data_IF_134547798339
#
_entry.id   IF_134547798339
#
_cell.length_a   1.000
_cell.length_b   1.000
_cell.length_c   1.000
_cell.angle_alpha   90.00
_cell.angle_beta   90.00
_cell.angle_gamma   90.00
#
_symmetry.space_group_name_H-M   'P 1'
#
loop_
_entity.id
_entity.type
_entity.pdbx_description
1 polymer ?
#
# COMPACT_ATOMS: atom_id res chain seq x y z
N UNK A 1 2.25 -21.71 -24.12
CA UNK A 1 2.15 -22.86 -23.38
C UNK A 1 1.12 -22.25 -22.76
N UNK A 2 -0.15 -22.95 -22.48
CA UNK A 2 -1.36 -22.63 -21.34
C UNK A 2 -0.86 -22.31 -19.89
N UNK A 3 -1.51 -21.46 -19.43
CA UNK A 3 -1.23 -21.17 -18.07
C UNK A 3 -0.74 -22.28 -17.27
N UNK A 4 -1.53 -23.45 -16.84
CA UNK A 4 -1.45 -24.92 -16.31
C UNK A 4 0.16 -25.09 -16.67
N UNK A 5 0.56 -24.85 -17.52
CA UNK A 5 2.24 -25.30 -17.51
C UNK A 5 2.94 -24.38 -17.23
N UNK A 6 2.43 -22.74 -16.93
CA UNK A 6 3.48 -21.88 -16.83
C UNK A 6 4.19 -21.68 -15.54
N UNK A 7 5.45 -21.97 -15.43
CA UNK A 7 6.10 -21.47 -13.89
C UNK A 7 6.22 -19.71 -13.98
N UNK A 8 5.13 -19.78 -12.65
CA UNK A 8 5.20 -18.24 -12.24
C UNK A 8 5.92 -17.81 -10.90
N UNK A 9 6.85 -16.72 -10.43
CA UNK A 9 7.27 -16.85 -9.57
C UNK A 9 6.41 -15.27 -9.55
N UNK A 10 6.10 -15.31 -7.58
CA UNK A 10 5.64 -13.93 -7.20
C UNK A 10 6.37 -13.11 -6.90
N UNK A 11 6.57 -11.70 -6.55
CA UNK A 11 7.67 -10.87 -5.76
C UNK A 11 7.08 -9.68 -5.30
N UNK A 12 7.54 -8.95 -4.40
CA UNK A 12 6.96 -7.39 -4.26
C UNK A 12 8.13 -6.96 -3.48
N UNK A 13 8.33 -5.82 -3.56
CA UNK A 13 9.06 -4.60 -3.07
C UNK A 13 8.63 -4.83 -1.73
N UNK A 14 9.61 -4.93 -0.55
CA UNK A 14 9.59 -4.52 0.71
C UNK A 14 9.42 -3.19 1.42
N UNK A 15 8.51 -2.66 0.90
CA UNK A 15 8.15 -1.18 1.10
C UNK A 15 6.77 -0.96 1.56
N UNK A 16 6.72 -0.75 3.10
CA UNK A 16 5.30 -0.86 3.36
C UNK A 16 4.65 -2.20 2.93
N UNK A 17 3.38 -2.37 3.45
CA UNK A 17 2.44 -3.53 3.00
C UNK A 17 1.63 -3.95 1.71
N UNK A 18 2.01 -2.00 0.67
CA UNK A 18 1.20 -2.23 0.30
C UNK A 18 1.60 -3.26 -1.28
N UNK A 19 3.15 -3.17 -1.82
CA UNK A 19 2.99 -3.99 -2.72
C UNK A 19 2.99 -5.45 -2.19
N UNK A 20 2.76 -5.55 -1.35
CA UNK A 20 3.21 -7.21 -0.66
C UNK A 20 1.41 -7.38 -0.78
N UNK A 21 0.40 -6.25 -0.33
CA UNK A 21 -1.06 -6.66 -0.69
C UNK A 21 -1.65 -7.40 -1.88
N UNK A 22 -0.45 -6.19 -2.79
CA UNK A 22 -1.06 -6.21 -4.06
C UNK A 22 -0.94 -7.56 -4.43
N UNK A 23 0.47 -8.36 -4.61
CA UNK A 23 0.39 -9.36 -5.05
C UNK A 23 -0.71 -10.70 -4.19
N UNK A 24 -0.91 -10.81 -3.14
CA UNK A 24 -1.45 -11.36 -1.91
C UNK A 24 -3.11 -11.48 -2.96
N UNK A 25 -3.32 -10.17 -3.26
CA UNK A 25 -4.80 -9.96 -3.93
C UNK A 25 -4.78 -10.84 -5.61
N UNK A 26 -3.39 -10.54 -6.27
CA UNK A 26 -3.61 -10.78 -7.83
C UNK A 26 -3.33 -12.63 -8.08
N UNK A 27 -2.35 -13.34 -6.67
CA UNK A 27 -2.00 -14.51 -6.52
C UNK A 27 -3.18 -15.91 -6.50
N UNK A 28 -4.13 -15.52 -5.77
CA UNK A 28 -5.43 -16.52 -6.06
C UNK A 28 -5.93 -16.75 -7.27
N UNK A 29 -5.45 -15.42 -8.26
CA UNK A 29 -6.31 -16.19 -9.68
C UNK A 29 -5.03 -16.89 -10.26
N UNK A 30 -4.20 -17.19 -9.88
CA UNK A 30 -3.25 -18.31 -10.74
C UNK A 30 -3.14 -19.38 -9.79
N UNK A 31 -2.99 -19.45 -8.03
CA UNK A 31 -3.03 -20.07 -7.54
C UNK A 31 -3.65 -21.74 -7.61
N UNK A 32 -3.61 -23.40 -8.03
CA UNK A 32 -4.17 -23.85 -8.25
C UNK A 32 -4.09 -24.75 -9.79
N UNK A 33 -3.51 -24.02 -10.69
CA UNK A 33 -3.00 -24.31 -11.80
C UNK A 33 -1.53 -24.78 -12.31
N UNK A 34 -0.53 -24.58 -11.43
CA UNK A 34 0.28 -24.61 -11.66
C UNK A 34 1.85 -24.47 -10.94
N UNK A 35 3.15 -24.35 -11.25
CA UNK A 35 4.07 -24.65 -10.11
C UNK A 35 3.87 -23.11 -10.17
N UNK A 36 3.71 -22.37 -9.00
CA UNK A 36 3.54 -21.17 -8.56
C UNK A 36 4.97 -20.43 -7.47
N UNK A 37 5.61 -19.53 -6.85
CA UNK A 37 6.06 -19.77 -5.92
C UNK A 37 6.19 -17.82 -5.71
N UNK A 38 6.36 -17.99 -4.86
CA UNK A 38 6.85 -16.65 -4.09
C UNK A 38 8.35 -16.51 -3.40
N UNK A 39 8.56 -15.43 -3.98
CA UNK A 39 10.38 -14.57 -3.60
C UNK A 39 10.09 -13.36 -2.62
N UNK A 40 10.74 -13.41 -1.87
CA UNK A 40 10.44 -12.27 -0.96
C UNK A 40 11.42 -11.37 0.12
N UNK A 41 11.40 -10.51 0.76
CA UNK A 41 12.46 -10.37 1.59
C UNK A 41 11.03 -10.06 2.77
N UNK A 42 12.00 -9.90 4.16
CA UNK A 42 11.04 -9.45 5.76
C UNK A 42 9.82 -9.48 5.70
N UNK A 43 9.12 -8.13 5.51
CA UNK A 43 7.65 -8.37 5.82
C UNK A 43 6.44 -8.56 4.55
N UNK A 44 7.32 -8.48 3.26
CA UNK A 44 6.48 -9.15 2.19
C UNK A 44 5.83 -9.98 2.34
N UNK A 45 7.04 -11.48 3.22
CA UNK A 45 7.01 -12.12 3.33
C UNK A 45 5.40 -12.49 4.11
N UNK A 46 5.10 -11.89 5.17
CA UNK A 46 3.58 -11.82 6.20
C UNK A 46 2.38 -12.45 5.36
N UNK A 47 2.19 -11.25 4.63
CA UNK A 47 0.88 -11.72 3.57
C UNK A 47 0.68 -13.28 2.62
N UNK A 48 1.60 -13.19 2.67
CA UNK A 48 2.29 -14.36 1.68
C UNK A 48 2.23 -15.84 2.59
N UNK A 49 1.99 -15.38 3.43
CA UNK A 49 2.07 -17.26 4.15
C UNK A 49 1.13 -17.80 4.30
N UNK A 50 0.06 -17.35 3.92
CA UNK A 50 -1.16 -17.66 3.92
C UNK A 50 -1.79 -18.45 2.68
N UNK A 51 -1.16 -18.15 1.91
CA UNK A 51 -1.71 -18.07 0.04
C UNK A 51 -0.86 -19.67 0.23
N UNK A 52 -1.52 -20.09 -1.01
CA UNK A 52 -1.39 -21.83 -1.09
C UNK A 52 0.02 -21.96 -2.34
N UNK A 53 0.88 -21.12 -2.32
CA UNK A 53 2.08 -21.22 -3.16
C UNK A 53 2.60 -22.71 -2.81
N UNK A 54 3.23 -23.21 -3.86
CA UNK A 54 4.08 -24.37 -4.08
C UNK A 54 5.33 -24.40 -2.92
N UNK A 55 6.06 -23.09 -3.20
CA UNK A 55 7.40 -22.64 -2.69
C UNK A 55 7.38 -21.20 -2.19
N UNK A 56 7.85 -20.73 -0.65
CA UNK A 56 7.90 -19.56 -0.28
C UNK A 56 8.89 -19.64 -0.34
N UNK A 57 10.05 -18.16 -1.10
CA UNK A 57 11.54 -18.26 -0.71
C UNK A 57 12.05 -17.47 0.54
N UNK A 58 12.23 -17.21 1.20
CA UNK A 58 12.72 -16.21 1.95
C UNK A 58 14.25 -15.94 1.39
N UNK A 59 14.16 -14.72 1.02
CA UNK A 59 15.28 -13.71 0.84
C UNK A 59 16.24 -12.77 1.16
N UNK A 60 15.59 -12.63 2.33
CA UNK A 60 16.23 -11.80 3.30
C UNK A 60 17.78 -11.89 3.63
N UNK A 61 18.78 -11.09 3.16
CA UNK A 61 19.85 -10.89 3.35
C UNK A 61 20.71 -11.77 2.46
N UNK A 62 19.96 -12.32 1.10
CA UNK A 62 20.77 -13.40 0.34
C UNK A 62 21.09 -12.20 -0.23
N UNK A 63 22.46 -12.64 -1.63
CA UNK A 63 22.98 -11.87 -2.38
C UNK A 63 21.98 -11.98 -3.91
N UNK A 64 22.89 -11.12 -4.38
CA UNK A 64 22.19 -11.22 -5.97
C UNK A 64 22.50 -12.26 -6.75
N UNK A 65 23.27 -13.36 -6.44
CA UNK A 65 23.09 -14.67 -7.23
C UNK A 65 21.84 -15.42 -6.70
N UNK A 66 21.59 -15.60 -5.43
CA UNK A 66 21.21 -16.41 -4.69
C UNK A 66 19.05 -16.11 -5.75
N UNK A 67 19.04 -14.75 -5.87
CA UNK A 67 18.27 -14.53 -6.65
C UNK A 67 18.29 -15.00 -7.97
N UNK A 68 19.32 -14.71 -8.93
CA UNK A 68 19.23 -15.50 -9.87
C UNK A 68 19.02 -16.70 -9.91
N UNK A 69 19.50 -17.66 -9.10
CA UNK A 69 19.57 -19.32 -9.06
C UNK A 69 17.38 -19.19 -8.88
N UNK A 70 17.11 -18.50 -8.25
CA UNK A 70 16.05 -18.68 -7.95
C UNK A 70 15.00 -18.03 -8.95
N UNK A 71 15.06 -17.36 -9.71
CA UNK A 71 14.97 -16.42 -10.73
C UNK A 71 14.92 -17.43 -12.28
N UNK A 72 15.66 -17.99 -12.24
CA UNK A 72 16.22 -19.13 -13.12
C UNK A 72 15.02 -20.57 -13.47
N UNK A 73 14.38 -21.03 -12.51
CA UNK A 73 13.73 -21.79 -11.95
C UNK A 73 11.80 -21.19 -12.78
N UNK A 74 11.76 -20.22 -13.21
CA UNK A 74 10.80 -19.65 -13.31
C UNK A 74 10.70 -19.28 -14.91
N UNK A 75 9.63 -18.71 -15.61
CA UNK A 75 9.17 -18.76 -16.92
C UNK A 75 8.81 -17.44 -16.47
N UNK A 76 7.72 -16.74 -15.84
CA UNK A 76 7.17 -15.47 -15.85
C UNK A 76 7.86 -15.23 -14.43
N UNK A 77 8.03 -13.95 -14.03
CA UNK A 77 7.98 -13.07 -12.60
C UNK A 77 7.02 -11.64 -12.54
N UNK A 78 5.66 -11.70 -11.86
CA UNK A 78 5.23 -11.22 -11.39
C UNK A 78 5.64 -10.34 -10.02
N UNK A 79 5.84 -8.91 -10.19
CA UNK A 79 6.54 -8.30 -9.04
C UNK A 79 5.71 -7.23 -9.19
N UNK A 80 5.30 -6.49 -8.06
CA UNK A 80 4.67 -5.53 -7.41
C UNK A 80 5.85 -4.42 -7.17
N UNK A 81 6.30 -3.76 -7.69
CA UNK A 81 6.67 -2.09 -7.86
C UNK A 81 8.82 -2.46 -7.61
N UNK A 82 8.81 -4.00 -7.23
CA UNK A 82 10.21 -3.82 -7.19
C UNK A 82 10.93 -3.78 -8.50
N UNK A 83 11.25 -2.78 -8.95
CA UNK A 83 11.95 -2.48 -10.29
C UNK A 83 13.42 -3.48 -10.54
N UNK A 84 13.89 -3.70 -9.55
CA UNK A 84 15.33 -4.50 -9.56
C UNK A 84 15.32 -6.11 -9.97
N UNK A 85 14.57 -6.39 -9.34
CA UNK A 85 14.07 -8.06 -9.75
C UNK A 85 13.32 -7.92 -11.29
N UNK A 86 12.58 -6.59 -11.34
CA UNK A 86 11.80 -6.92 -12.71
C UNK A 86 13.38 -6.67 -13.99
N UNK A 87 14.11 -5.59 -13.60
CA UNK A 87 15.31 -5.35 -14.62
C UNK A 87 16.04 -7.06 -14.66
N UNK A 88 16.39 -7.32 -13.69
CA UNK A 88 17.08 -8.74 -13.55
C UNK A 88 16.96 -10.04 -14.05
N UNK A 89 15.22 -10.30 -14.03
CA UNK A 89 14.41 -10.58 -14.70
C UNK A 89 14.56 -10.45 -16.45
N UNK A 90 14.27 -9.63 -16.71
CA UNK A 90 14.65 -9.14 -18.30
C UNK A 90 15.88 -9.33 -18.58
N UNK A 91 16.52 -9.03 -17.69
CA UNK A 91 18.32 -9.49 -18.55
C UNK A 91 18.62 -11.03 -18.27
N UNK A 92 18.06 -11.80 -17.61
CA UNK A 92 17.75 -12.87 -17.75
C UNK A 92 16.63 -13.65 -19.08
N UNK A 93 16.30 -13.25 -19.63
CA UNK A 93 15.42 -13.17 -20.76
C UNK A 93 13.84 -13.81 -20.34
N UNK A 94 13.82 -13.67 -19.11
CA UNK A 94 12.39 -14.27 -18.60
C UNK A 94 11.28 -12.79 -19.23
N UNK A 95 9.86 -13.16 -18.55
CA UNK A 95 8.75 -12.41 -19.11
C UNK A 95 8.34 -11.89 -17.74
N UNK A 96 8.17 -10.36 -18.24
CA UNK A 96 7.89 -10.36 -16.22
C UNK A 96 6.39 -8.77 -16.49
N UNK A 97 6.01 -9.14 -15.80
CA UNK A 97 4.24 -8.19 -14.79
C UNK A 97 5.03 -7.31 -14.08
N UNK A 98 4.99 -6.35 -14.60
CA UNK A 98 4.98 -5.40 -13.22
C UNK A 98 3.71 -4.74 -12.94
N UNK A 99 3.64 -4.65 -11.85
CA UNK A 99 2.80 -4.18 -10.84
C UNK A 99 2.70 -2.69 -10.63
N UNK A 100 2.25 -1.92 -10.58
CA UNK A 100 3.02 -0.17 -10.08
C UNK A 100 1.63 0.34 -10.28
N UNK A 101 1.67 1.03 -8.43
CA UNK A 101 0.60 1.36 -7.78
C UNK A 101 1.16 3.25 -7.30
N UNK A 102 2.26 3.05 -7.59
CA UNK A 102 3.06 4.92 -7.48
C UNK A 102 3.33 5.43 -9.01
N UNK A 103 2.89 5.08 -10.41
CA UNK A 103 3.03 5.14 -11.71
C UNK A 103 3.19 7.04 -11.81
N UNK A 104 2.09 7.79 -10.97
CA UNK A 104 2.34 9.23 -10.56
C UNK A 104 3.01 9.35 -9.94
N UNK A 105 3.78 8.94 -9.24
CA UNK A 105 4.70 9.10 -8.09
C UNK A 105 6.37 9.72 -8.62
N UNK A 106 6.68 8.65 -9.44
CA UNK A 106 8.00 8.52 -9.79
C UNK A 106 8.98 10.21 -10.19
N UNK A 107 9.89 10.04 -9.98
CA UNK A 107 10.75 11.27 -10.10
C UNK A 107 10.84 11.04 -11.25
N UNK A 108 10.99 12.02 -12.41
CA UNK A 108 10.95 12.54 -13.51
C UNK A 108 11.91 11.83 -14.48
N UNK A 109 13.23 12.54 -13.60
CA UNK A 109 14.82 12.89 -14.37
C UNK A 109 15.58 11.54 -13.55
N UNK A 110 15.20 11.02 -12.83
CA UNK A 110 16.30 9.42 -11.94
C UNK A 110 15.30 8.37 -11.68
N UNK A 111 13.86 8.31 -11.75
CA UNK A 111 13.19 7.48 -11.65
C UNK A 111 12.34 7.17 -13.18
N UNK A 112 11.48 7.44 -13.76
CA UNK A 112 10.99 7.80 -14.50
C UNK A 112 11.55 6.84 -15.88
N UNK A 113 12.98 7.72 -16.34
CA UNK A 113 13.46 6.63 -17.08
C UNK A 113 13.22 5.66 -17.27
N UNK A 114 13.88 4.75 -16.03
CA UNK A 114 13.87 2.98 -16.10
C UNK A 114 12.50 2.69 -15.68
N UNK A 115 11.22 3.04 -15.63
CA UNK A 115 10.03 2.42 -15.51
C UNK A 115 9.67 2.96 -17.03
N UNK A 116 10.04 3.68 -17.64
CA UNK A 116 9.46 4.08 -19.70
C UNK A 116 10.30 2.70 -19.82
N UNK A 117 11.41 2.53 -19.72
CA UNK A 117 11.94 1.78 -20.23
C UNK A 117 11.14 0.35 -20.23
N UNK A 118 11.17 -0.15 -19.12
CA UNK A 118 10.17 -1.08 -18.96
C UNK A 118 9.28 -1.15 -19.27
N UNK A 119 7.96 0.03 -19.53
CA UNK A 119 7.08 -0.14 -20.32
C UNK A 119 7.31 -0.27 -21.50
N UNK A 120 7.93 0.07 -22.15
CA UNK A 120 8.42 -0.36 -24.19
C UNK A 120 9.46 -1.07 -23.92
N UNK A 121 9.30 -2.44 -23.03
CA UNK A 121 10.33 -3.53 -23.13
C UNK A 121 9.45 -5.26 -23.68
N UNK A 122 9.60 -5.31 -24.75
CA UNK A 122 9.03 -6.34 -25.38
C UNK A 122 8.73 -7.52 -24.88
N UNK A 123 9.06 -8.06 -24.15
CA UNK A 123 8.82 -8.94 -22.48
C UNK A 123 8.50 -8.39 -21.44
N UNK A 124 7.78 -7.53 -21.20
CA UNK A 124 7.50 -6.70 -20.17
C UNK A 124 5.94 -6.75 -20.02
N UNK A 125 4.86 -6.70 -19.25
CA UNK A 125 3.56 -6.18 -19.25
C UNK A 125 3.36 -5.03 -17.83
N UNK A 126 3.24 -3.61 -18.12
CA UNK A 126 3.16 -2.88 -17.22
C UNK A 126 1.70 -2.71 -16.98
N UNK A 127 1.26 -2.78 -15.45
CA UNK A 127 -0.01 -2.58 -15.00
C UNK A 127 0.32 -1.41 -13.85
N UNK A 128 -0.62 -0.02 -14.32
CA UNK A 128 -0.20 0.93 -13.55
C UNK A 128 -1.92 0.33 -12.65
N UNK A 129 -2.21 0.67 -11.27
CA UNK A 129 -2.95 1.22 -10.90
C UNK A 129 -3.64 2.67 -10.90
N UNK A 130 -4.61 3.04 -10.97
CA UNK A 130 -5.50 4.28 -11.18
C UNK A 130 -5.57 5.24 -10.02
N UNK A 131 -5.29 6.05 -10.30
CA UNK A 131 -4.78 7.20 -8.88
C UNK A 131 -4.99 8.55 -9.82
N UNK A 132 -4.79 10.00 -8.86
CA UNK A 132 -4.75 11.23 -9.06
C UNK A 132 -3.39 11.39 -9.66
N UNK A 133 -3.20 11.52 -11.41
CA UNK A 133 -1.88 11.90 -11.50
C UNK A 133 -1.56 10.86 -12.65
N UNK A 134 -2.06 9.64 -12.54
CA UNK A 134 -1.67 8.77 -13.56
C UNK A 134 -1.73 8.43 -14.77
N UNK A 135 -3.01 9.21 -14.98
CA UNK A 135 -3.35 8.99 -16.62
C UNK A 135 -2.38 10.01 -17.38
N UNK A 136 -2.46 11.51 -16.90
CA UNK A 136 -1.89 12.21 -17.07
C UNK A 136 -0.05 11.65 -17.36
N UNK A 137 0.09 11.00 -16.25
CA UNK A 137 1.69 10.48 -16.54
C UNK A 137 2.12 9.83 -17.48
N UNK A 138 0.88 8.93 -18.21
CA UNK A 138 1.00 7.86 -19.64
C UNK A 138 0.48 8.77 -20.36
N UNK A 139 0.45 10.06 -20.64
CA UNK A 139 -0.42 10.62 -21.41
C UNK A 139 0.34 10.42 -23.12
N UNK A 140 1.40 10.46 -22.91
CA UNK A 140 2.66 10.60 -24.06
C UNK A 140 2.93 8.66 -24.66
N UNK A 141 2.62 8.01 -23.73
CA UNK A 141 2.92 6.46 -24.27
C UNK A 141 1.56 5.54 -24.68
N UNK A 142 2.19 5.14 -26.05
CA UNK A 142 1.30 4.59 -26.57
C UNK A 142 0.60 3.47 -25.56
N UNK A 143 -0.99 3.32 -25.50
CA UNK A 143 -1.96 2.51 -24.58
C UNK A 143 -1.34 1.25 -24.67
N UNK A 144 -0.87 0.97 -26.15
CA UNK A 144 -0.52 -0.87 -26.46
C UNK A 144 0.49 -1.57 -25.37
N UNK A 145 1.52 -0.51 -24.82
CA UNK A 145 2.57 -0.57 -23.86
C UNK A 145 2.17 -0.83 -22.28
N UNK A 146 0.94 -0.75 -21.57
CA UNK A 146 0.43 -0.14 -20.54
C UNK A 146 -0.92 -1.05 -20.42
N UNK A 147 -1.49 -1.30 -19.36
CA UNK A 147 -2.70 -1.42 -18.73
C UNK A 147 -3.21 -0.31 -17.48
N UNK A 148 -3.93 0.02 -16.98
CA UNK A 148 -4.79 1.16 -16.19
C UNK A 148 -5.58 0.34 -15.24
N UNK A 149 -5.40 -0.35 -14.90
CA UNK A 149 -6.47 -0.94 -13.59
C UNK A 149 -7.28 -0.35 -12.32
N UNK A 150 -8.23 -0.06 -12.10
CA UNK A 150 -8.70 0.12 -11.36
C UNK A 150 -8.47 -0.27 -9.62
N UNK A 151 -8.21 0.54 -8.54
CA UNK A 151 -7.52 0.44 -7.29
C UNK A 151 -8.13 -1.17 -6.97
N UNK A 152 -7.07 -1.45 -6.58
CA UNK A 152 -7.05 -2.89 -5.62
C UNK A 152 -8.08 -2.78 -4.26
N UNK A 153 -9.15 -3.44 -4.08
CA UNK A 153 -9.92 -3.18 -2.75
C UNK A 153 -10.90 -3.97 -2.54
N UNK A 154 -11.14 -4.47 -1.52
CA UNK A 154 -11.97 -5.99 -1.32
C UNK A 154 -13.38 -5.28 -1.80
N UNK A 155 -13.87 -6.24 -2.67
CA UNK A 155 -15.21 -6.05 -2.42
C UNK A 155 -16.36 -5.28 -1.78
N UNK A 156 -17.15 -4.27 -2.06
CA UNK A 156 -17.98 -3.78 -0.81
C UNK A 156 -19.34 -4.87 -1.44
N UNK A 157 -19.32 -5.99 -0.67
CA UNK A 157 -20.28 -6.70 -0.31
C UNK A 157 -21.61 -5.57 -0.26
N UNK A 158 -22.50 -5.69 -0.54
CA UNK A 158 -23.76 -4.62 -1.02
C UNK A 158 -24.26 -4.71 0.11
N UNK A 159 -23.70 -5.10 1.41
CA UNK A 159 -23.95 -4.84 2.79
C UNK A 159 -24.34 -3.25 3.08
N UNK A 160 -25.19 -2.51 3.39
CA UNK A 160 -25.23 -1.61 3.89
C UNK A 160 -24.23 -0.93 5.18
N UNK A 161 -24.07 -0.09 5.58
CA UNK A 161 -22.77 -0.03 6.12
C UNK A 161 -23.65 -0.16 7.90
N UNK A 162 -23.26 -0.96 8.47
CA UNK A 162 -23.94 -1.21 10.06
C UNK A 162 -23.73 0.13 11.12
N UNK A 163 -25.08 0.56 11.48
CA UNK A 163 -25.28 2.02 11.74
C UNK A 163 -25.40 1.87 13.17
N UNK A 164 -24.81 0.87 13.74
CA UNK A 164 -24.84 0.65 15.21
C UNK A 164 -23.10 0.45 15.93
N UNK A 165 -22.51 0.83 15.09
CA UNK A 165 -21.08 0.48 15.19
C UNK A 165 -20.40 1.57 16.42
N UNK A 166 -20.33 0.98 17.80
CA UNK A 166 -19.41 2.02 18.79
C UNK A 166 -18.27 1.44 18.73
N UNK A 167 -17.57 1.39 17.76
CA UNK A 167 -16.07 1.93 17.78
C UNK A 167 -15.36 2.13 16.92
N UNK A 168 -14.06 2.64 17.44
CA UNK A 168 -12.73 3.73 15.92
C UNK A 168 -11.89 2.16 15.71
N UNK A 169 -11.93 2.50 14.49
CA UNK A 169 -10.27 1.70 14.29
C UNK A 169 -9.25 2.97 13.83
N UNK A 170 -7.91 2.23 14.67
CA UNK A 170 -6.60 2.75 14.13
C UNK A 170 -5.80 1.85 13.75
N UNK A 171 -6.01 2.33 12.41
CA UNK A 171 -5.41 1.37 10.74
C UNK A 171 -3.80 1.74 10.98
N UNK A 172 -2.96 1.08 11.61
CA UNK A 172 -1.09 1.52 11.20
C UNK A 172 -0.52 0.97 10.51
N UNK A 173 -1.23 0.13 9.69
CA UNK A 173 -0.57 -0.79 8.65
C UNK A 173 0.54 -0.56 7.83
N UNK A 174 0.47 0.88 7.27
CA UNK A 174 1.25 1.79 6.42
C UNK A 174 2.36 2.33 7.18
N UNK A 175 2.79 1.97 8.18
CA UNK A 175 4.02 2.45 8.96
C UNK A 175 5.66 1.60 8.76
N UNK A 176 5.29 0.27 8.27
CA UNK A 176 6.70 -0.32 8.25
C UNK A 176 7.10 0.25 6.66
N UNK A 177 8.66 0.21 6.71
CA UNK A 177 9.65 0.75 5.93
C UNK A 177 10.87 0.07 6.15
N UNK A 178 11.51 -0.34 5.46
CA UNK A 178 12.74 -0.98 5.20
C UNK A 178 14.29 0.61 5.96
N UNK A 179 14.05 1.66 5.58
CA UNK A 179 14.54 2.86 5.61
C UNK A 179 14.83 3.46 7.42
N UNK A 180 13.26 3.40 7.85
CA UNK A 180 13.00 3.83 9.56
C UNK A 180 13.66 2.83 10.14
N UNK A 181 13.61 3.09 11.38
CA UNK A 181 14.05 1.88 12.61
C UNK A 181 12.98 2.01 13.39
N UNK A 182 12.30 0.93 13.28
CA UNK A 182 11.15 0.52 14.18
C UNK A 182 10.88 0.78 15.16
N UNK A 183 11.74 1.48 16.21
CA UNK A 183 12.12 2.23 17.43
C UNK A 183 11.23 3.16 16.83
N UNK A 184 11.28 3.96 16.07
CA UNK A 184 10.94 5.07 15.95
C UNK A 184 9.43 5.19 15.35
N UNK A 185 9.22 4.46 14.53
CA UNK A 185 7.77 4.02 14.22
C UNK A 185 6.35 3.34 15.67
N UNK A 186 7.33 2.74 16.37
CA UNK A 186 7.01 2.05 17.37
C UNK A 186 6.59 3.76 18.10
N UNK A 187 7.54 4.30 18.81
CA UNK A 187 6.84 5.41 19.46
C UNK A 187 6.07 6.20 19.07
N UNK A 188 6.31 6.79 17.41
CA UNK A 188 4.91 7.40 16.64
C UNK A 188 3.31 6.64 17.07
N UNK A 189 3.75 4.87 16.84
CA UNK A 189 2.24 4.39 17.58
C UNK A 189 1.81 4.62 18.66
N UNK A 190 3.05 4.91 19.50
CA UNK A 190 2.44 5.08 20.75
C UNK A 190 1.70 6.91 21.55
N UNK A 191 2.60 7.82 20.94
CA UNK A 191 2.24 8.82 21.02
C UNK A 191 0.70 9.24 20.24
N UNK A 192 0.27 8.64 18.87
CA UNK A 192 -0.59 8.38 18.56
C UNK A 192 -1.92 7.61 19.43
N UNK A 193 -1.45 6.22 19.52
CA UNK A 193 -2.30 5.82 20.48
C UNK A 193 -2.50 6.40 21.41
N UNK A 194 -2.15 7.35 22.49
CA UNK A 194 -2.00 7.85 23.59
C UNK A 194 -2.62 9.08 23.13
N UNK A 195 -2.38 10.21 21.98
CA UNK A 195 -3.74 11.24 21.86
C UNK A 195 -5.08 10.83 21.64
N UNK A 196 -5.49 9.57 20.88
CA UNK A 196 -6.53 9.23 20.38
C UNK A 196 -6.76 9.03 21.90
N UNK A 197 -6.71 8.06 22.31
CA UNK A 197 -7.32 7.37 23.87
C UNK A 197 -7.70 8.54 24.33
N UNK A 198 -7.04 9.84 24.57
CA UNK A 198 -7.48 11.02 25.64
C UNK A 198 -8.49 11.68 24.64
N UNK A 199 -8.36 11.80 23.45
CA UNK A 199 -9.53 12.27 22.62
C UNK A 199 -10.64 11.64 22.56
N UNK A 200 -10.62 10.14 22.74
CA UNK A 200 -11.69 9.66 22.84
C UNK A 200 -12.26 9.45 24.51
N UNK A 201 -11.84 9.58 25.45
CA UNK A 201 -12.33 9.03 26.45
C UNK A 201 -12.54 7.68 26.93
N UNK A 202 -13.71 7.41 27.46
CA UNK A 202 -14.60 6.35 27.66
C UNK A 202 -15.48 5.87 27.06
N UNK A 203 -15.84 6.80 26.24
CA UNK A 203 -17.10 6.47 24.71
C UNK A 203 -17.21 5.47 23.83
N UNK A 204 -15.87 5.12 23.99
CA UNK A 204 -15.70 4.62 22.40
C UNK A 204 -14.72 3.53 22.52
N UNK A 205 -15.17 2.37 22.05
CA UNK A 205 -13.96 0.96 22.13
C UNK A 205 -13.19 1.65 20.66
N UNK A 206 -11.66 1.24 20.94
CA UNK A 206 -10.75 1.30 20.07
C UNK A 206 -10.06 0.16 19.69
N UNK A 207 -9.84 0.01 17.84
CA UNK A 207 -9.30 -1.43 17.96
C UNK A 207 -7.86 -0.73 17.29
N UNK A 208 -7.12 -1.06 17.24
CA UNK A 208 -5.64 -0.57 16.43
C UNK A 208 -5.22 -2.15 15.36
N UNK A 209 -5.46 -1.71 14.18
CA UNK A 209 -5.00 -2.97 13.06
C UNK A 209 -3.36 -2.33 12.76
N UNK A 210 -2.49 -2.98 13.25
CA UNK A 210 -1.33 -2.75 12.96
C UNK A 210 -0.51 -4.11 12.85
N UNK A 211 0.84 -4.11 12.50
CA UNK A 211 2.09 -4.79 12.58
C UNK A 211 1.98 -5.75 13.84
N UNK A 212 2.31 -6.87 13.31
CA UNK A 212 3.05 -7.75 14.39
C UNK A 212 4.13 -7.33 15.73
N UNK A 213 4.62 -6.40 15.15
CA UNK A 213 5.72 -5.66 15.90
C UNK A 213 5.30 -4.88 16.70
N UNK A 214 4.57 -3.64 16.20
CA UNK A 214 4.03 -2.54 16.40
C UNK A 214 2.89 -3.51 17.54
N UNK A 215 1.81 -3.88 17.20
CA UNK A 215 1.02 -4.50 18.01
C UNK A 215 1.73 -5.34 19.13
N UNK A 216 2.82 -5.82 19.46
CA UNK A 216 4.10 -6.01 20.22
C UNK A 216 4.26 -5.38 21.55
N UNK A 217 4.50 -4.18 20.70
CA UNK A 217 5.21 -3.01 21.40
C UNK A 217 4.41 -1.85 22.09
N UNK A 218 2.89 -2.03 21.55
CA UNK A 218 1.89 -1.07 22.57
C UNK A 218 1.56 -1.76 23.53
N UNK A 219 1.89 -3.24 23.92
CA UNK A 219 1.51 -3.47 25.41
C UNK A 219 -0.17 -3.59 25.33
N UNK A 220 -1.40 -3.75 24.50
CA UNK A 220 -2.22 -3.13 24.32
C UNK A 220 -3.04 -4.56 24.15
N UNK A 221 -4.19 -4.76 24.62
CA UNK A 221 -5.48 -5.73 24.46
C UNK A 221 -6.25 -5.11 23.23
N UNK A 222 -5.94 -4.24 22.53
CA UNK A 222 -7.17 -2.87 21.55
C UNK A 222 -5.85 -3.38 20.10
N UNK A 223 -4.65 -3.94 20.31
CA UNK A 223 -3.90 -4.18 19.54
C UNK A 223 -3.57 -5.17 18.78
N UNK A 224 -4.00 -5.85 17.81
CA UNK A 224 -3.56 -6.73 16.73
C UNK A 224 -3.15 -6.72 15.65
N UNK A 225 -2.19 -7.99 15.33
CA UNK A 225 -2.13 -8.22 13.53
C UNK A 225 -3.02 -8.24 12.89
N UNK A 226 -3.61 -7.63 11.97
CA UNK A 226 -4.86 -7.84 10.97
C UNK A 226 -4.78 -8.40 9.55
N UNK A 227 -5.42 -9.07 8.95
CA UNK A 227 -5.58 -9.30 7.82
C UNK A 227 -5.77 -8.21 7.00
N UNK A 228 -5.63 -8.42 5.22
CA UNK A 228 -6.39 -7.27 4.96
C UNK A 228 -8.24 -7.21 4.59
N UNK A 229 -8.38 -8.29 4.62
CA UNK A 229 -9.88 -8.33 4.67
C UNK A 229 -10.25 -8.51 6.17
N UNK A 230 -10.11 -8.42 6.91
CA UNK A 230 -10.54 -8.06 8.37
C UNK A 230 -10.64 -6.59 8.41
N UNK A 231 -8.96 -5.93 7.78
CA UNK A 231 -9.02 -4.47 8.08
C UNK A 231 -10.27 -3.61 7.28
N UNK A 232 -10.37 -4.10 6.20
CA UNK A 232 -11.78 -3.44 5.29
C UNK A 232 -12.61 -3.83 5.69
N UNK A 233 -12.95 -5.34 6.32
CA UNK A 233 -14.36 -4.95 7.47
C UNK A 233 -14.44 -3.89 8.61
N UNK A 234 -13.26 -4.15 9.25
CA UNK A 234 -13.17 -3.50 10.36
C UNK A 234 -13.42 -1.47 9.81
N UNK A 235 -12.95 -1.01 8.99
CA UNK A 235 -12.86 -0.22 8.12
C UNK A 235 -14.23 0.29 7.69
N UNK A 236 -15.33 -0.80 7.12
CA UNK A 236 -16.49 -0.70 6.91
C UNK A 236 -17.88 -0.25 8.06
N UNK A 237 -17.21 -0.98 9.30
CA UNK A 237 -18.28 -1.41 10.09
C UNK A 237 -17.86 -0.17 11.43
N UNK A 238 -16.68 0.28 11.25
CA UNK A 238 -16.37 1.36 12.59
C UNK A 238 -17.11 2.74 12.30
N UNK A 239 -17.15 3.66 13.32
CA UNK A 239 -17.87 4.49 13.24
C UNK A 239 -16.89 5.98 12.29
N UNK A 240 -16.24 6.20 12.79
CA UNK A 240 -14.71 6.67 11.68
C UNK A 240 -13.22 6.02 12.19
N UNK A 241 -12.32 5.79 11.04
CA UNK A 241 -11.48 5.49 10.89
C UNK A 241 -9.93 6.62 11.61
N UNK A 242 -9.12 6.10 11.83
CA UNK A 242 -7.57 6.83 12.07
C UNK A 242 -6.66 6.25 11.32
N UNK A 243 -6.22 6.77 10.04
CA UNK A 243 -5.51 5.94 9.65
C UNK A 243 -4.20 6.55 8.74
N UNK A 244 -2.98 6.00 8.43
CA UNK A 244 -1.81 6.39 7.72
C UNK A 244 -2.28 6.91 6.51
N UNK A 245 -1.82 7.55 5.66
CA UNK A 245 -2.38 7.85 4.24
C UNK A 245 -2.17 7.20 2.95
N UNK A 246 -1.81 5.97 3.46
CA UNK A 246 -1.31 5.39 2.34
C UNK A 246 -2.34 5.03 1.43
N UNK A 247 -2.35 4.39 -0.39
CA UNK A 247 -3.12 4.25 -1.04
C UNK A 247 -3.95 2.94 -0.60
N UNK A 248 -3.58 1.99 -0.20
CA UNK A 248 -4.32 0.96 0.27
C UNK A 248 -5.72 1.64 1.11
N UNK A 249 -5.31 2.33 2.42
CA UNK A 249 -5.63 3.14 3.08
C UNK A 249 -7.36 3.83 2.67
N UNK A 250 -6.90 4.61 2.07
CA UNK A 250 -7.69 5.68 1.04
C UNK A 250 -8.68 4.97 0.15
N UNK A 251 -8.04 3.87 -0.77
CA UNK A 251 -9.29 3.21 -1.31
C UNK A 251 -10.00 2.83 -0.65
N UNK A 252 -9.75 1.82 0.23
CA UNK A 252 -10.44 0.94 1.02
C UNK A 252 -11.49 1.79 2.57
N UNK A 253 -11.39 2.98 2.82
CA UNK A 253 -12.24 4.11 3.34
C UNK A 253 -13.25 4.51 2.29
N UNK A 254 -12.88 4.85 0.89
CA UNK A 254 -12.85 5.46 0.00
C UNK A 254 -14.52 4.25 -0.03
N UNK A 255 -14.08 2.99 -0.25
CA UNK A 255 -15.14 2.25 -0.80
C UNK A 255 -15.85 1.44 0.46
N UNK A 256 -15.87 1.94 1.59
CA UNK A 256 -16.26 1.66 2.71
C UNK A 256 -17.04 3.08 3.29
N UNK A 257 -17.07 3.71 2.20
CA UNK A 257 -17.06 5.63 2.49
C UNK A 257 -16.74 5.51 4.20
N UNK A 258 -16.47 5.76 4.79
CA UNK A 258 -16.01 5.68 6.33
C UNK A 258 -14.85 7.41 6.57
N UNK A 259 -15.77 8.33 7.34
CA UNK A 259 -14.97 9.46 7.17
C UNK A 259 -13.48 8.98 8.39
N UNK A 260 -12.60 9.09 7.81
CA UNK A 260 -10.89 9.36 8.48
C UNK A 260 -10.45 10.44 8.47
N UNK A 261 -9.36 10.42 9.89
CA UNK A 261 -8.69 11.18 10.33
C UNK A 261 -7.19 10.84 9.85
N UNK A 262 -6.91 11.55 8.77
CA UNK A 262 -5.34 11.09 8.42
C UNK A 262 -4.45 11.55 9.29
N UNK A 263 -3.49 10.62 9.71
CA UNK A 263 -2.70 10.74 10.24
C UNK A 263 -1.09 11.42 9.65
N UNK A 264 0.04 11.74 10.23
CA UNK A 264 0.72 12.99 9.56
C UNK A 264 1.40 11.41 9.09
N UNK A 265 1.98 11.93 7.75
CA UNK A 265 2.44 11.27 6.65
C UNK A 265 3.89 10.55 7.66
N UNK A 266 4.64 9.32 7.06
CA UNK A 266 5.76 8.98 7.65
C UNK A 266 6.24 8.19 6.75
N UNK A 267 6.26 8.66 5.41
CA UNK A 267 6.97 8.68 4.18
C UNK A 267 6.88 9.72 3.14
N UNK A 268 7.47 10.06 2.17
CA UNK A 268 6.98 11.15 0.98
C UNK A 268 5.77 10.46 0.33
N UNK A 269 6.09 9.32 -0.10
CA UNK A 269 4.49 8.67 -1.24
C UNK A 269 3.43 9.38 -0.05
N UNK A 270 3.00 9.11 1.41
CA UNK A 270 2.10 9.56 2.01
C UNK A 270 1.84 10.73 1.65
N UNK A 271 2.69 11.65 2.26
CA UNK A 271 2.64 12.85 2.15
C UNK A 271 2.19 13.43 0.57
N UNK A 272 2.50 12.95 -0.24
CA UNK A 272 2.19 13.59 -1.59
C UNK A 272 0.57 13.09 -1.77
N UNK A 273 0.57 11.85 -1.61
CA UNK A 273 -0.91 11.41 -1.45
C UNK A 273 -1.64 12.17 -0.77
N UNK A 274 -1.72 12.77 0.39
CA UNK A 274 -1.91 13.41 0.96
C UNK A 274 -2.47 14.85 0.36
N UNK A 275 -1.37 15.39 0.17
CA UNK A 275 -1.73 16.49 -0.94
C UNK A 275 -2.25 16.59 -2.13
N UNK A 276 -2.38 15.40 -2.39
CA UNK A 276 -3.53 14.98 -3.77
C UNK A 276 -5.13 14.80 -3.15
N UNK A 277 -5.22 14.19 -2.34
CA UNK A 277 -6.46 14.70 -1.14
C UNK A 277 -6.75 16.00 -0.90
N UNK A 278 -5.75 16.52 -0.40
CA UNK A 278 -6.30 18.19 0.11
C UNK A 278 -6.63 18.59 -1.10
N UNK A 279 -6.28 18.66 -2.01
CA UNK A 279 -5.98 19.73 -3.17
C UNK A 279 -7.66 19.09 -4.02
N UNK A 280 -8.10 18.27 -3.85
CA UNK A 280 -9.02 17.52 -4.43
C UNK A 280 -10.14 17.72 -3.99
N UNK A 281 -10.17 18.47 -2.39
CA UNK A 281 -11.36 18.48 -1.47
C UNK A 281 -11.85 17.16 -0.81
N UNK A 282 -10.98 15.90 -0.94
CA UNK A 282 -10.96 14.60 -0.41
C UNK A 282 -10.75 14.36 1.01
N UNK A 283 -10.13 15.17 1.52
CA UNK A 283 -9.72 14.96 3.01
C UNK A 283 -10.98 15.43 4.13
N UNK A 284 -11.19 14.30 4.90
CA UNK A 284 -12.58 14.65 6.40
C UNK A 284 -11.38 15.73 7.10
N UNK A 285 -10.65 15.02 7.91
CA UNK A 285 -9.71 15.63 8.55
C UNK A 285 -8.71 14.99 8.87
N UNK A 286 -7.54 15.67 8.82
CA UNK A 286 -6.08 15.38 9.18
C UNK A 286 -5.08 16.18 10.57
N UNK A 287 -3.89 14.75 10.74
CA UNK A 287 -3.19 15.30 11.43
C UNK A 287 -1.96 16.17 10.44
N UNK A 288 -1.41 16.33 10.08
CA UNK A 288 -0.37 17.30 9.47
C UNK A 288 1.01 17.30 10.71
N UNK A 289 1.96 17.55 10.57
CA UNK A 289 3.32 17.61 10.61
C UNK A 289 3.24 19.27 10.65
N UNK A 290 2.78 19.83 9.74
CA UNK A 290 3.18 21.56 10.21
C UNK A 290 2.11 22.11 11.03
N UNK A 291 0.64 21.13 11.63
CA UNK A 291 0.03 21.47 12.63
C UNK A 291 0.19 21.36 13.72
N UNK A 292 1.62 20.35 13.57
CA UNK A 292 2.52 20.23 14.84
C UNK A 292 3.67 21.08 15.23
N UNK A 293 3.63 22.15 14.12
CA UNK A 293 4.33 23.01 14.18
C UNK A 293 6.26 22.58 13.64
N UNK A 294 6.33 20.95 12.42
CA UNK A 294 7.10 20.69 12.27
C UNK A 294 6.97 20.35 10.33
N UNK A 295 7.07 21.65 9.93
CA UNK A 295 6.87 21.30 8.18
C UNK A 295 7.85 20.38 7.70
N UNK A 296 7.45 19.57 7.12
CA UNK A 296 8.11 18.36 6.44
C UNK A 296 7.69 18.57 4.94
N UNK A 297 9.26 18.82 3.83
CA UNK A 297 9.48 18.56 2.55
C UNK A 297 8.98 17.37 1.96
N UNK A 298 7.59 17.04 1.37
CA UNK A 298 7.70 15.56 0.97
C UNK A 298 7.74 15.50 -0.59
N UNK A 299 8.84 16.82 -1.27
CA UNK A 299 9.11 16.09 -2.49
C UNK A 299 10.80 16.26 -2.58
N UNK A 300 11.63 16.34 -1.42
CA UNK A 300 12.73 16.16 -1.13
C UNK A 300 13.50 15.04 -1.24
N UNK A 301 14.65 14.62 -1.85
CA UNK A 301 15.35 13.33 -1.82
C UNK A 301 14.52 12.54 -0.52
N UNK A 302 14.16 11.08 -1.15
CA UNK A 302 13.90 10.15 -0.33
C UNK A 302 14.34 10.05 1.33
N UNK A 303 15.91 9.84 0.93
CA UNK A 303 16.93 9.87 2.47
C UNK A 303 16.27 11.23 3.33
N UNK A 304 16.48 12.85 2.53
CA UNK A 304 16.16 13.45 3.63
C UNK A 304 14.73 13.70 3.94
N UNK A 305 13.58 13.08 3.02
CA UNK A 305 12.51 13.55 3.61
C UNK A 305 12.34 12.28 4.57
N UNK A 306 12.34 11.27 4.66
CA UNK A 306 12.52 10.12 6.10
C UNK A 306 13.65 10.54 6.91
N UNK A 307 15.03 11.41 7.00
CA UNK A 307 15.35 11.56 7.69
C UNK A 307 14.55 13.18 8.48
N UNK A 308 13.82 13.78 8.28
CA UNK A 308 13.29 14.85 8.41
C UNK A 308 11.82 14.20 8.88
N UNK A 309 11.36 13.32 8.96
CA UNK A 309 10.17 12.78 9.58
C UNK A 309 10.64 11.72 10.76
N UNK A 310 11.62 11.19 10.86
CA UNK A 310 12.66 10.77 11.35
C UNK A 310 12.75 11.53 13.11
N UNK A 311 13.45 12.75 12.82
CA UNK A 311 13.17 13.68 14.04
C UNK A 311 12.72 14.42 14.24
N UNK A 312 11.29 14.45 13.64
CA UNK A 312 10.06 14.71 13.37
C UNK A 312 9.35 14.30 14.85
N UNK A 313 9.50 12.76 14.34
CA UNK A 313 9.04 11.70 15.33
C UNK A 313 9.52 11.88 16.52
N UNK A 314 10.81 11.29 16.46
CA UNK A 314 11.68 11.93 18.13
C UNK A 314 11.48 13.01 18.62
N UNK A 315 10.87 14.41 18.07
CA UNK A 315 10.22 15.17 19.05
C UNK A 315 8.54 14.80 19.71
N UNK A 316 8.23 14.00 19.35
CA UNK A 316 6.46 13.99 19.86
C UNK A 316 6.66 13.97 20.91
N UNK A 317 8.20 13.14 21.87
CA UNK A 317 7.71 13.18 23.45
C UNK A 317 7.81 14.38 24.05
N UNK A 318 8.51 15.62 23.64
CA UNK A 318 8.59 16.49 24.48
C UNK A 318 7.47 17.39 24.67
N UNK A 319 7.05 18.15 25.93
CA UNK A 319 6.56 18.78 25.88
C UNK A 319 4.51 19.18 25.29
N UNK A 320 5.74 20.01 24.53
CA UNK A 320 5.05 21.00 23.48
C UNK A 320 4.26 20.40 22.51
N UNK A 321 4.72 19.24 21.91
CA UNK A 321 4.91 19.00 20.70
C UNK A 321 3.92 17.83 21.54
N UNK A 322 3.48 16.88 22.59
CA UNK A 322 2.69 16.34 22.93
C UNK A 322 1.38 17.14 23.07
N UNK A 323 1.30 18.25 23.59
CA UNK A 323 0.30 18.99 23.91
C UNK A 323 -0.43 19.54 22.64
N UNK A 324 0.48 19.86 21.66
CA UNK A 324 -0.25 20.18 19.67
C UNK A 324 -0.81 18.71 19.76
N UNK A 325 -0.07 17.98 19.84
CA UNK A 325 -0.89 16.03 19.41
C UNK A 325 -1.83 16.35 19.93
N UNK A 326 -2.02 16.03 21.12
CA UNK A 326 -3.60 16.02 22.09
C UNK A 326 -4.43 16.96 21.40
N UNK A 327 -4.09 18.18 21.44
CA UNK A 327 -4.70 19.70 21.13
C UNK A 327 -5.88 19.17 19.75
N UNK A 328 -4.81 19.11 18.97
CA UNK A 328 -5.21 18.68 16.92
C UNK A 328 -5.92 16.94 17.29
N UNK A 329 -5.68 16.21 18.01
CA UNK A 329 -5.88 14.69 17.80
C UNK A 329 -7.57 15.41 18.67
N UNK A 330 -7.58 15.82 19.50
CA UNK A 330 -9.32 16.48 20.17
C UNK A 330 -10.05 17.13 19.08
N UNK A 331 -9.60 17.60 18.75
CA UNK A 331 -9.94 18.81 17.41
C UNK A 331 -10.70 17.79 16.59
N UNK A 332 -9.76 17.46 16.00
CA UNK A 332 -9.91 16.20 14.96
C UNK A 332 -11.52 15.20 15.26
N UNK A 333 -11.52 14.80 15.90
CA UNK A 333 -12.05 13.46 16.75
C UNK A 333 -13.02 14.07 16.85
N UNK A 334 -13.55 15.57 17.20
CA UNK A 334 -14.16 16.42 17.82
C UNK A 334 -15.40 16.41 16.40
N UNK A 335 -14.79 17.07 15.37
CA UNK A 335 -15.09 17.31 13.73
C UNK A 335 -15.49 16.29 13.29
N UNK A 336 -15.08 14.95 13.35
CA UNK A 336 -14.99 13.75 12.55
C UNK A 336 -16.50 13.00 12.64
N UNK A 337 -16.80 13.25 14.13
CA UNK A 337 -17.93 12.59 14.87
C UNK A 337 -19.12 13.04 14.37
N UNK A 338 -18.98 14.48 13.39
CA UNK A 338 -20.18 14.83 12.89
C UNK A 338 -20.74 14.48 11.51
N UNK A 339 -19.55 13.46 10.99
CA UNK A 339 -19.30 13.62 9.55
C UNK A 339 -20.17 11.99 9.60
N UNK A 340 -21.16 11.95 9.01
CA UNK A 340 -21.67 10.83 8.17
C UNK A 340 -21.46 10.12 6.96
N UNK A 341 -20.54 10.48 6.06
CA UNK A 341 -19.72 9.91 5.13
C UNK A 341 -18.27 10.38 5.02
N UNK A 342 -17.23 9.50 4.41
CA UNK A 342 -16.21 9.80 3.98
C UNK A 342 -16.10 10.74 3.07
N UNK A 343 -15.12 11.83 2.79
CA UNK A 343 -15.03 12.58 1.25
C UNK A 343 -14.34 11.57 0.07
N UNK A 344 -13.64 10.55 0.63
CA UNK A 344 -12.69 9.90 -0.31
C UNK A 344 -13.89 9.47 -1.68
N UNK A 345 -15.27 9.16 -1.20
CA UNK A 345 -15.61 8.08 -1.74
C UNK A 345 -15.72 8.36 -3.20
N UNK A 346 -15.61 9.69 -4.11
CA UNK A 346 -15.49 10.09 -5.28
C UNK A 346 -14.50 9.59 -6.21
N UNK A 347 -13.54 8.75 -5.31
CA UNK A 347 -12.42 8.21 -5.62
C UNK A 347 -12.79 7.13 -6.66
N UNK A 348 -13.97 6.14 -5.70
CA UNK A 348 -14.73 4.97 -6.08
C UNK A 348 -15.18 4.99 -7.34
N UNK A 349 -15.62 5.77 -7.32
CA UNK A 349 -17.10 6.61 -8.33
C UNK A 349 -16.03 7.06 -10.07
N UNK A 350 -15.05 7.17 -9.76
CA UNK A 350 -13.85 7.79 -10.80
C UNK A 350 -12.91 6.57 -10.85
N UNK A 351 -12.22 5.81 -10.54
CA UNK A 351 -11.12 4.85 -10.41
C UNK A 351 -11.74 3.32 -10.63
N UNK A 352 -12.75 3.56 -10.46
CA UNK A 352 -13.52 2.39 -9.93
C UNK A 352 -13.13 1.18 -8.31
N UNK A 353 -13.21 -0.06 -8.80
CA UNK A 353 -12.54 -1.18 -7.42
C UNK A 353 -12.49 -2.55 -8.11
N UNK A 354 -12.09 -3.45 -7.57
CA UNK A 354 -11.77 -4.97 -7.89
C UNK A 354 -10.63 -4.75 -9.35
N UNK A 355 -9.05 -4.22 -8.90
CA UNK A 355 -8.44 -4.08 -9.49
C UNK A 355 -7.57 -5.68 -9.56
N UNK A 356 -7.65 -6.04 -8.84
CA UNK A 356 -7.20 -7.36 -8.67
C UNK A 356 -7.45 -8.46 -9.44
N UNK A 357 -8.81 -8.51 -9.61
CA UNK A 357 -9.50 -9.24 -10.87
C UNK A 357 -9.30 -8.76 -12.06
N UNK A 358 -9.19 -7.51 -12.29
CA UNK A 358 -9.07 -6.86 -13.51
C UNK A 358 -7.40 -6.99 -14.20
N UNK A 359 -6.76 -7.08 -13.37
CA UNK A 359 -5.37 -7.32 -13.45
C UNK A 359 -4.49 -8.39 -13.91
N UNK A 360 -5.26 -9.36 -13.29
CA UNK A 360 -5.15 -10.92 -12.94
C UNK A 360 -5.75 -11.29 -14.55
N UNK A 361 -6.76 -10.71 -14.91
CA UNK A 361 -7.64 -10.99 -16.21
C UNK A 361 -6.37 -10.59 -17.43
N UNK A 362 -5.86 -9.33 -17.29
CA UNK A 362 -5.05 -8.53 -18.35
C UNK A 362 -3.69 -9.62 -18.50
N UNK A 363 -2.83 -9.97 -17.23
CA UNK A 363 -2.31 -11.22 -16.78
C UNK A 363 -2.64 -12.00 -17.65
N UNK A 364 -3.46 -12.80 -17.78
CA UNK A 364 -3.88 -14.27 -18.47
C UNK A 364 -3.78 -13.57 -19.83
N UNK A 365 -4.53 -12.53 -20.69
CA UNK A 365 -4.60 -12.38 -21.49
C UNK A 365 -3.04 -12.35 -22.21
N UNK A 366 -1.92 -11.85 -21.34
CA UNK A 366 -1.03 -11.40 -22.19
C UNK A 366 0.35 -12.58 -22.38
N UNK A 367 -0.35 -13.75 -21.18
CA UNK A 367 0.37 -14.59 -21.01
C UNK A 367 0.14 -15.77 -22.31
N UNK A 368 -1.53 -15.84 -22.72
CA UNK A 368 -1.52 -16.25 -23.38
C UNK A 368 -1.46 -16.06 -25.15
N UNK A 369 -1.59 -14.70 -24.84
CA UNK A 369 -0.81 -14.10 -26.47
C UNK A 369 0.78 -13.95 -26.51
N UNK A 370 1.88 -13.70 -25.83
CA UNK A 370 3.24 -13.71 -25.97
C UNK A 370 3.81 -15.07 -26.15
N UNK A 371 2.98 -16.11 -25.78
CA UNK A 371 3.03 -17.67 -25.76
C UNK A 371 2.97 -17.87 -27.12
N UNK A 372 2.73 -17.40 -28.14
CA UNK A 372 2.13 -17.75 -29.22
C UNK A 372 3.38 -17.04 -30.14
N UNK A 373 4.49 -16.14 -30.33
CA UNK A 373 5.52 -15.48 -30.80
C UNK A 373 6.94 -16.27 -30.85
N UNK A 374 6.81 -17.09 -30.29
CA UNK A 374 8.60 -17.81 -29.73
C UNK A 374 8.44 -19.07 -30.66
N UNK A 375 7.37 -19.25 -31.60
CA UNK A 375 7.53 -20.77 -32.40
C UNK A 375 7.90 -20.35 -33.62
N UNK A 376 8.21 -19.39 -34.23
CA UNK A 376 8.57 -19.32 -35.11
C UNK A 376 10.15 -18.54 -35.59
#
# INVERSE_FOLDING_TARGET
MGIDATRILFNAEPFGFGPSAAIAAIAPYFLGSGTHAYAGEQHSLDLQKHLPYRTIFNMTGHGLEDWDDTISGFDIVITAMDLDIANRSLSMGKRVVFYDALTWHWHAETQWPGIEALIHHPRALYIAQDFIGVRERLEDIEPSHYSIVPPMTHPVNDCPRKSSSNFILLNLGGLKNPYTDDALLIDFARAITFALRQALGQRMKLYIATSETIAHALESKDAAPCSPEDASRMLRDCTFAVCTPGLGNIYESAAAQTPVIWLPPVNDTQGRQLAHLRNAGLVDAELSWEMLGIPIDYTAPLQTCLDSIGDAISTLGSPERRAALDKEMADAVTYIGTCKKGRTFPLIERFGSGGDAVAAQKIKEWIETSGQGDCQ
#
